data_IF_423642180867
#
_entry.id   IF_423642180867
#
_cell.length_a   1.000
_cell.length_b   1.000
_cell.length_c   1.000
_cell.angle_alpha   90.00
_cell.angle_beta   90.00
_cell.angle_gamma   90.00
#
_symmetry.space_group_name_H-M   'P 1'
#
loop_
_entity.id
_entity.type
_entity.pdbx_description
1 polymer ?
#
# COMPACT_ATOMS: atom_id res chain seq x y z
N UNK A 1 2.52 -22.90 7.56
CA UNK A 1 2.94 -21.63 7.49
C UNK A 1 1.72 -20.87 7.48
N UNK A 2 0.85 -20.48 8.07
CA UNK A 2 -0.73 -19.61 8.19
C UNK A 2 0.01 -18.06 7.60
N UNK A 3 -0.52 -18.37 6.40
CA UNK A 3 -0.60 -16.47 5.69
C UNK A 3 -1.39 -15.62 6.48
N UNK A 4 -0.94 -15.11 7.65
CA UNK A 4 -1.63 -13.93 8.33
C UNK A 4 -1.09 -12.67 7.35
N UNK A 5 -1.53 -12.26 6.15
CA UNK A 5 -1.86 -10.57 5.64
C UNK A 5 -2.41 -10.07 7.09
N UNK A 6 -1.36 -9.68 8.13
CA UNK A 6 -1.79 -8.24 8.86
C UNK A 6 -1.80 -7.16 7.61
N UNK A 7 -3.39 -6.20 7.55
CA UNK A 7 -3.39 -4.77 7.32
C UNK A 7 -2.48 -3.91 8.23
N UNK A 8 -1.16 -3.81 7.99
CA UNK A 8 -0.47 -2.65 8.32
C UNK A 8 -0.69 -1.32 7.66
N UNK A 9 -1.16 -0.74 7.13
CA UNK A 9 -1.92 0.17 6.64
C UNK A 9 -3.03 0.95 6.95
N UNK A 10 -3.46 0.28 8.24
CA UNK A 10 -4.60 1.03 8.92
C UNK A 10 -4.66 1.23 10.35
N UNK A 11 -5.33 2.27 10.39
CA UNK A 11 -5.22 3.15 11.95
C UNK A 11 -6.56 3.39 12.09
N UNK A 12 -7.49 2.61 12.93
CA UNK A 12 -8.16 3.07 13.82
C UNK A 12 -7.97 3.97 15.19
N UNK A 13 -9.24 5.20 15.29
CA UNK A 13 -8.72 5.55 17.07
C UNK A 13 -10.27 5.53 17.67
N UNK A 14 -10.36 3.91 18.67
CA UNK A 14 -11.37 4.25 19.05
C UNK A 14 -11.33 5.14 20.23
N UNK A 15 -12.72 5.50 20.57
CA UNK A 15 -13.12 6.22 21.69
C UNK A 15 -14.62 7.20 21.08
N UNK A 16 -14.30 7.49 19.93
CA UNK A 16 -15.26 8.24 19.70
C UNK A 16 -16.65 7.68 18.62
N UNK A 17 -16.83 6.19 18.80
CA UNK A 17 -17.54 5.13 18.14
C UNK A 17 -19.12 5.89 17.83
N UNK A 18 -19.31 6.20 19.47
CA UNK A 18 -20.92 6.60 19.96
C UNK A 18 -20.87 7.62 19.69
N UNK A 19 -20.74 8.50 18.85
CA UNK A 19 -21.17 9.69 18.30
C UNK A 19 -21.39 9.48 16.73
N UNK A 20 -21.98 10.48 16.65
CA UNK A 20 -23.08 10.80 15.09
C UNK A 20 -21.69 11.57 15.23
N UNK A 21 -21.55 11.34 13.50
CA UNK A 21 -20.92 12.62 12.41
C UNK A 21 -21.13 13.77 12.67
N UNK A 22 -22.40 13.92 13.05
CA UNK A 22 -23.17 15.57 13.21
C UNK A 22 -23.10 16.24 15.16
N UNK A 23 -22.74 15.22 15.63
CA UNK A 23 -21.80 15.81 16.98
C UNK A 23 -20.72 16.82 17.03
N UNK A 24 -20.02 16.48 15.84
CA UNK A 24 -18.73 16.76 15.67
C UNK A 24 -18.63 18.62 14.55
N UNK A 25 -18.05 20.04 15.15
CA UNK A 25 -17.63 20.61 14.13
C UNK A 25 -16.71 19.97 12.77
N UNK A 26 -17.47 19.60 11.41
CA UNK A 26 -17.03 19.16 10.40
C UNK A 26 -15.71 19.93 10.02
N UNK A 27 -15.74 21.28 10.53
CA UNK A 27 -14.35 22.11 9.43
C UNK A 27 -13.62 21.41 10.70
N UNK A 28 -13.02 21.35 12.09
CA UNK A 28 -12.16 21.71 12.64
C UNK A 28 -11.34 19.98 12.45
N UNK A 29 -12.47 18.86 12.38
CA UNK A 29 -12.29 17.56 12.29
C UNK A 29 -11.50 17.48 10.70
N UNK A 30 -11.61 18.30 9.65
CA UNK A 30 -11.19 18.32 8.77
C UNK A 30 -9.70 18.73 8.54
N UNK A 31 -9.35 19.86 9.40
CA UNK A 31 -8.30 21.02 9.86
C UNK A 31 -6.92 19.68 10.23
N UNK A 32 -7.75 18.81 11.30
CA UNK A 32 -6.76 17.94 12.29
C UNK A 32 -6.78 16.72 11.15
N UNK A 33 -7.42 16.35 10.16
CA UNK A 33 -7.55 15.15 9.48
C UNK A 33 -5.88 15.85 8.58
N UNK A 34 -6.02 16.94 7.69
CA UNK A 34 -5.02 17.46 6.93
C UNK A 34 -3.86 17.20 7.28
N UNK A 35 -3.58 17.94 8.91
CA UNK A 35 -2.46 17.38 9.30
C UNK A 35 -2.01 16.80 9.71
N UNK A 36 -2.87 15.31 10.22
CA UNK A 36 -2.48 14.25 9.77
C UNK A 36 -2.08 13.79 8.31
N UNK A 37 -2.97 13.95 7.87
CA UNK A 37 -2.43 13.62 5.86
C UNK A 37 -1.22 14.56 5.61
N UNK A 38 -0.71 15.30 6.01
CA UNK A 38 0.33 15.99 5.79
C UNK A 38 1.10 15.31 6.51
N UNK A 39 1.70 15.14 7.97
CA UNK A 39 2.26 14.51 8.71
C UNK A 39 3.03 12.88 7.94
N UNK A 40 1.76 12.18 7.66
CA UNK A 40 2.01 10.94 7.32
C UNK A 40 2.79 10.76 5.97
N UNK A 41 2.18 11.98 4.99
CA UNK A 41 2.88 12.04 3.49
C UNK A 41 4.13 12.48 3.53
N UNK A 42 3.90 13.77 4.60
CA UNK A 42 6.02 14.08 4.55
C UNK A 42 6.78 13.04 4.91
N UNK A 43 6.53 11.98 6.25
CA UNK A 43 7.11 10.81 6.23
C UNK A 43 7.30 10.06 4.96
N UNK A 44 6.15 9.52 4.73
CA UNK A 44 6.15 8.46 3.04
C UNK A 44 7.42 9.22 2.21
N UNK A 45 7.63 10.43 1.99
CA UNK A 45 8.12 10.64 0.91
C UNK A 45 9.71 11.12 1.21
N UNK A 46 9.81 11.34 2.86
CA UNK A 46 11.53 11.11 3.38
C UNK A 46 11.83 9.96 3.51
N UNK A 47 10.87 8.65 3.66
CA UNK A 47 11.78 7.25 3.85
C UNK A 47 11.44 6.58 2.12
N UNK A 48 10.76 7.37 1.50
CA UNK A 48 11.19 6.84 -0.24
C UNK A 48 12.81 7.89 -0.65
N UNK A 49 13.10 8.85 -0.12
CA UNK A 49 13.92 9.98 -0.37
C UNK A 49 14.72 9.63 -0.13
N UNK A 50 15.28 9.27 1.35
CA UNK A 50 16.23 8.70 2.31
C UNK A 50 16.83 6.82 1.57
N UNK A 51 15.37 5.95 1.62
CA UNK A 51 15.36 4.65 1.28
C UNK A 51 15.63 4.08 0.07
N UNK A 52 16.19 5.50 -1.05
CA UNK A 52 16.11 4.92 -2.54
C UNK A 52 17.74 4.27 -2.36
N UNK A 53 17.53 3.30 -2.77
CA UNK A 53 18.27 2.03 -2.78
C UNK A 53 18.10 0.85 -1.58
N UNK A 54 17.35 1.41 -0.41
CA UNK A 54 16.97 0.25 0.71
C UNK A 54 16.42 -1.57 0.14
N UNK A 55 17.08 -2.66 0.35
CA UNK A 55 16.28 -3.65 -0.28
C UNK A 55 14.68 -3.86 0.62
N UNK A 56 14.13 -3.72 -0.67
CA UNK A 56 12.71 -3.65 -0.36
C UNK A 56 11.34 -2.18 -1.08
N UNK A 57 12.29 -1.02 -1.55
CA UNK A 57 11.87 0.02 -1.55
C UNK A 57 12.23 0.18 -3.15
N UNK A 58 11.43 1.31 -3.66
CA UNK A 58 11.58 1.47 -5.30
C UNK A 58 12.58 2.66 -5.43
N UNK A 59 13.50 2.60 -5.96
CA UNK A 59 14.51 3.51 -6.57
C UNK A 59 14.02 4.91 -7.07
N UNK A 60 14.11 5.84 -6.08
CA UNK A 60 14.19 7.39 -6.77
C UNK A 60 15.62 8.00 -7.96
N UNK A 61 14.92 7.73 -9.01
CA UNK A 61 15.59 8.47 -10.40
C UNK A 61 15.37 9.86 -10.62
N UNK A 62 14.29 10.32 -10.96
CA UNK A 62 13.63 12.02 -10.88
C UNK A 62 12.76 12.40 -10.17
N UNK A 63 12.43 12.02 -8.52
CA UNK A 63 11.61 12.76 -7.54
C UNK A 63 10.32 12.51 -7.86
N UNK A 64 9.68 12.04 -9.31
CA UNK A 64 8.10 11.86 -9.63
C UNK A 64 7.18 11.04 -8.89
N UNK A 65 7.94 9.84 -8.48
CA UNK A 65 7.48 8.78 -7.43
C UNK A 65 7.08 9.55 -6.30
N UNK A 66 8.43 10.17 -5.48
CA UNK A 66 7.86 11.24 -4.30
C UNK A 66 7.14 12.03 -4.29
N UNK A 67 6.97 13.27 -5.38
CA UNK A 67 6.02 14.14 -5.61
C UNK A 67 4.58 13.49 -5.62
N UNK A 68 4.42 12.04 -6.41
CA UNK A 68 2.89 11.51 -6.59
C UNK A 68 2.69 11.46 -5.22
N UNK A 69 3.06 10.80 -4.20
CA UNK A 69 2.44 10.75 -2.60
C UNK A 69 1.67 11.56 -2.36
N UNK A 70 0.48 11.45 -2.27
CA UNK A 70 -0.46 12.81 -1.14
C UNK A 70 -1.17 12.18 -0.72
N UNK A 71 -2.36 13.08 -0.15
CA UNK A 71 -3.30 12.61 0.96
C UNK A 71 -4.47 13.00 0.73
N UNK A 72 -5.54 12.53 0.62
CA UNK A 72 -6.90 12.89 0.75
C UNK A 72 -8.00 12.68 1.56
N UNK A 73 -8.38 13.69 2.09
CA UNK A 73 -9.65 13.80 3.37
C UNK A 73 -10.98 13.40 2.76
N UNK A 74 -11.49 12.47 3.27
CA UNK A 74 -13.08 12.06 3.01
C UNK A 74 -14.07 12.85 2.93
N UNK A 75 -15.28 12.88 2.03
CA UNK A 75 -16.08 13.77 2.09
C UNK A 75 -16.57 14.04 3.42
N UNK A 76 -16.80 12.92 4.76
CA UNK A 76 -17.43 13.04 5.73
C UNK A 76 -16.59 14.13 6.64
N UNK A 77 -15.04 13.64 6.80
CA UNK A 77 -13.88 14.25 7.44
C UNK A 77 -13.48 13.18 8.40
N UNK A 78 -13.64 12.25 8.39
CA UNK A 78 -13.23 11.44 9.39
C UNK A 78 -12.26 10.34 8.56
N UNK A 79 -11.86 10.47 7.38
CA UNK A 79 -11.19 9.40 7.12
C UNK A 79 -9.72 10.66 5.58
N UNK A 80 -8.51 9.78 5.90
CA UNK A 80 -7.63 10.04 5.17
C UNK A 80 -7.07 8.76 4.60
N UNK A 81 -7.05 9.29 3.09
CA UNK A 81 -6.14 8.19 2.22
C UNK A 81 -4.99 8.54 1.55
N UNK A 82 -3.85 7.88 2.33
CA UNK A 82 -2.88 8.29 1.58
C UNK A 82 -1.94 7.11 0.85
N UNK A 83 -2.30 8.33 -0.98
CA UNK A 83 -1.58 7.04 -1.81
C UNK A 83 -0.75 8.01 -2.62
N UNK A 84 -0.43 6.68 -3.78
CA UNK A 84 0.36 8.22 -5.19
C UNK A 84 -1.14 7.83 -6.08
N UNK A 85 -0.52 9.31 -6.49
CA UNK A 85 -1.36 10.34 -7.80
C UNK A 85 -0.67 10.95 -9.13
N UNK A 86 -1.50 10.58 -10.34
CA UNK A 86 -0.69 10.95 -11.66
C UNK A 86 -0.75 12.45 -11.39
N UNK A 87 0.73 12.94 -11.71
CA UNK A 87 1.42 14.23 -11.89
C UNK A 87 1.40 14.80 -13.11
N UNK A 88 1.71 15.84 -13.24
CA UNK A 88 1.95 16.07 -14.74
C UNK A 88 3.24 16.02 -15.21
N UNK A 89 4.28 15.50 -14.16
CA UNK A 89 5.63 14.85 -14.56
C UNK A 89 5.20 13.85 -14.86
N UNK A 90 4.20 12.61 -15.44
CA UNK A 90 4.06 11.22 -15.22
C UNK A 90 3.62 11.14 -16.49
N UNK A 91 3.62 10.64 -17.67
CA UNK A 91 3.20 10.14 -18.69
C UNK A 91 2.26 9.37 -18.68
N UNK A 92 2.73 8.24 -17.66
CA UNK A 92 1.78 6.94 -17.63
C UNK A 92 1.53 7.11 -15.84
N UNK A 93 0.38 6.81 -15.50
CA UNK A 93 0.22 6.69 -13.57
C UNK A 93 1.02 5.35 -13.46
N UNK A 94 2.05 5.09 -12.94
CA UNK A 94 2.32 4.03 -12.60
C UNK A 94 3.01 4.13 -11.26
N UNK A 95 2.69 3.85 -10.30
CA UNK A 95 3.17 3.90 -8.78
C UNK A 95 3.43 2.58 -8.52
N UNK A 96 5.23 2.64 -8.65
CA UNK A 96 5.50 1.33 -8.96
C UNK A 96 5.51 0.46 -7.68
N UNK A 97 4.67 -0.24 -7.22
CA UNK A 97 4.28 -0.74 -5.42
C UNK A 97 3.88 -1.80 -5.32
N UNK A 98 4.58 -2.76 -5.41
CA UNK A 98 3.94 -4.33 -4.85
C UNK A 98 3.54 -4.60 -3.75
N UNK A 99 3.30 -4.59 -3.01
CA UNK A 99 2.97 -4.53 -1.51
C UNK A 99 3.05 -5.82 -0.53
N UNK A 100 2.18 -6.46 -1.38
CA UNK A 100 1.39 -8.09 -1.75
C UNK A 100 2.22 -8.68 -2.50
N UNK A 101 3.21 -8.73 -3.21
CA UNK A 101 3.82 -9.02 -4.50
C UNK A 101 2.85 -9.66 -5.69
N UNK A 102 3.05 -10.54 -6.19
CA UNK A 102 2.57 -11.28 -7.39
C UNK A 102 2.73 -12.27 -7.53
N UNK A 103 1.27 -13.33 -7.21
CA UNK A 103 2.02 -15.04 -7.06
C UNK A 103 2.23 -15.30 -9.07
N UNK A 104 2.87 -16.82 -9.03
CA UNK A 104 3.22 -17.06 -10.64
C UNK A 104 2.05 -17.90 -10.86
N UNK A 105 0.88 -17.47 -9.85
CA UNK A 105 -0.76 -18.71 -10.68
C UNK A 105 -0.42 -19.88 -10.66
N UNK A 106 -1.38 -20.59 -10.34
CA UNK A 106 -1.39 -22.15 -10.45
C UNK A 106 -1.58 -23.16 -11.55
N UNK A 107 -1.97 -21.99 -12.82
CA UNK A 107 -1.83 -22.71 -14.02
C UNK A 107 -0.47 -22.46 -15.13
N UNK A 108 0.18 -23.22 -15.10
CA UNK A 108 1.55 -23.40 -15.90
C UNK A 108 0.92 -22.76 -17.50
N UNK A 109 1.96 -21.87 -17.96
CA UNK A 109 1.70 -21.47 -19.63
C UNK A 109 2.30 -22.54 -20.37
N UNK A 110 1.66 -22.31 -21.32
CA UNK A 110 2.52 -23.88 -22.82
C UNK A 110 3.79 -23.71 -22.44
N UNK A 111 4.40 -24.55 -23.03
CA UNK A 111 5.70 -24.73 -23.16
C UNK A 111 6.44 -23.18 -24.68
N UNK A 112 7.23 -22.82 -24.79
CA UNK A 112 7.60 -22.22 -25.93
C UNK A 112 7.71 -23.35 -27.01
N UNK A 113 7.47 -22.76 -28.39
CA UNK A 113 7.61 -23.49 -29.25
C UNK A 113 9.26 -24.30 -29.79
N UNK A 114 9.17 -25.76 -29.84
CA UNK A 114 9.98 -26.71 -29.97
C UNK A 114 10.64 -26.96 -29.01
N UNK A 115 9.78 -26.81 -27.53
CA UNK A 115 10.43 -27.28 -26.17
C UNK A 115 9.14 -28.64 -25.51
N UNK A 116 8.85 -28.93 -26.23
CA UNK A 116 7.91 -30.26 -26.03
C UNK A 116 7.93 -31.21 -26.64
N UNK A 117 7.20 -32.23 -26.89
CA UNK A 117 7.45 -33.61 -27.08
C UNK A 117 6.48 -33.48 -28.66
N UNK A 118 7.15 -33.70 -29.53
CA UNK A 118 6.05 -34.34 -31.20
C UNK A 118 5.91 -32.82 -31.62
N UNK A 119 5.30 -32.86 -32.62
CA UNK A 119 4.64 -31.53 -33.76
C UNK A 119 3.48 -31.01 -32.76
N UNK A 120 2.92 -31.50 -31.38
CA UNK A 120 2.00 -31.10 -30.53
C UNK A 120 2.37 -30.08 -29.57
N UNK A 121 3.97 -30.01 -29.24
CA UNK A 121 4.42 -29.25 -28.10
C UNK A 121 4.21 -29.65 -27.15
N UNK A 122 4.07 -30.75 -26.56
CA UNK A 122 3.32 -31.72 -25.09
C UNK A 122 4.45 -31.68 -24.06
N UNK A 123 4.32 -31.32 -22.66
CA UNK A 123 5.15 -31.19 -21.85
C UNK A 123 5.39 -33.08 -21.58
N UNK A 124 6.89 -33.16 -20.91
CA UNK A 124 6.44 -34.82 -20.89
C UNK A 124 5.96 -35.64 -19.58
N UNK A 125 5.32 -36.35 -19.42
CA UNK A 125 4.66 -37.28 -18.12
C UNK A 125 4.62 -36.67 -17.03
N UNK A 126 3.99 -36.58 -16.02
CA UNK A 126 4.18 -36.09 -14.57
C UNK A 126 4.88 -34.60 -14.38
N UNK A 127 5.38 -34.29 -15.74
CA UNK A 127 6.00 -32.95 -15.59
C UNK A 127 5.25 -31.55 -15.12
N UNK A 128 3.84 -31.52 -15.70
CA UNK A 128 2.80 -30.76 -15.51
C UNK A 128 2.63 -30.80 -14.11
N UNK A 129 2.59 -32.20 -13.54
CA UNK A 129 1.44 -31.91 -12.34
C UNK A 129 3.15 -31.78 -11.18
N UNK A 130 4.43 -31.87 -11.23
CA UNK A 130 5.27 -31.74 -10.79
C UNK A 130 5.30 -29.98 -10.64
N UNK A 131 4.96 -29.27 -11.81
CA UNK A 131 5.11 -28.20 -11.72
C UNK A 131 4.00 -27.26 -11.68
N UNK A 132 2.85 -27.95 -11.28
CA UNK A 132 1.65 -27.38 -10.52
C UNK A 132 1.82 -27.30 -8.93
N UNK A 133 2.25 -28.47 -8.07
CA UNK A 133 3.12 -28.52 -7.24
C UNK A 133 3.87 -27.48 -6.33
N UNK A 134 5.17 -27.62 -7.19
CA UNK A 134 5.97 -26.31 -7.19
C UNK A 134 5.42 -25.12 -6.89
N UNK A 135 3.99 -24.70 -7.74
CA UNK A 135 3.69 -23.59 -7.74
C UNK A 135 2.64 -23.17 -6.48
N UNK A 136 2.14 -24.38 -5.70
CA UNK A 136 1.32 -24.33 -5.00
C UNK A 136 2.06 -24.44 -3.35
N UNK A 137 3.51 -24.31 -3.70
CA UNK A 137 3.99 -24.26 -2.54
C UNK A 137 4.74 -22.66 -2.30
N UNK A 138 4.71 -21.83 -2.81
CA UNK A 138 5.22 -20.24 -2.62
C UNK A 138 6.04 -19.77 -4.03
N UNK A 139 5.05 -20.36 -5.29
CA UNK A 139 5.39 -19.65 -6.13
C UNK A 139 5.15 -18.13 -6.59
N UNK A 140 6.05 -16.91 -6.17
CA UNK A 140 5.84 -15.39 -6.55
C UNK A 140 6.71 -15.39 -7.67
N UNK A 141 5.98 -14.81 -8.54
CA UNK A 141 6.17 -13.96 -10.07
C UNK A 141 6.90 -12.95 -9.61
N UNK A 142 6.71 -12.03 -8.32
CA UNK A 142 7.65 -11.23 -7.60
C UNK A 142 7.13 -10.65 -6.78
N UNK A 143 7.84 -10.87 -5.41
CA UNK A 143 7.83 -10.99 -3.71
C UNK A 143 7.45 -9.62 -3.72
N UNK A 144 6.48 -9.88 -2.27
CA UNK A 144 6.23 -8.87 -1.68
C UNK A 144 7.81 -7.55 -1.43
N UNK A 145 7.19 -6.10 -1.39
CA UNK A 145 7.90 -5.34 -0.88
C UNK A 145 7.43 -4.39 0.27
N UNK A 146 8.59 -4.04 0.79
CA UNK A 146 8.32 -3.15 1.77
C UNK A 146 7.60 -1.16 1.23
N UNK A 147 6.65 -1.01 2.40
CA UNK A 147 5.46 -0.06 1.99
C UNK A 147 6.41 1.39 2.59
N UNK A 148 6.57 2.72 2.02
CA UNK A 148 6.96 3.65 2.79
C UNK A 148 5.75 3.95 3.69
N UNK A 149 4.42 3.85 2.72
CA UNK A 149 3.71 4.70 3.07
C UNK A 149 2.86 3.73 4.96
N UNK A 150 2.73 2.51 4.82
CA UNK A 150 2.57 1.98 5.60
C UNK A 150 3.79 1.86 7.17
N UNK A 151 4.97 1.69 6.49
CA UNK A 151 6.16 2.24 7.53
C UNK A 151 6.16 3.43 8.20
N UNK A 152 5.68 4.69 7.12
CA UNK A 152 5.58 5.97 7.86
C UNK A 152 4.48 5.95 8.75
N UNK A 153 2.95 5.45 8.47
CA UNK A 153 1.82 5.40 9.64
C UNK A 153 2.42 4.91 10.87
N UNK A 154 3.56 3.60 10.67
CA UNK A 154 3.54 2.92 11.98
C UNK A 154 4.31 4.02 12.69
N UNK A 155 5.47 4.69 12.09
CA UNK A 155 6.54 5.92 12.48
C UNK A 155 5.75 6.70 13.00
N UNK A 156 5.25 7.44 12.40
CA UNK A 156 3.86 8.91 12.90
C UNK A 156 2.91 7.90 13.61
N UNK A 157 2.34 6.97 14.45
CA UNK A 157 1.28 6.32 15.08
C UNK A 157 0.77 6.96 16.45
N UNK A 158 2.42 7.35 17.03
CA UNK A 158 1.76 7.85 18.48
C UNK A 158 1.49 9.65 18.03
N UNK A 159 2.24 10.42 17.34
CA UNK A 159 1.77 11.85 16.73
C UNK A 159 0.68 11.89 15.94
N UNK A 160 -0.02 10.61 15.36
CA UNK A 160 -1.39 10.46 14.77
C UNK A 160 -2.55 10.73 15.92
N UNK A 161 -2.10 9.73 16.44
CA UNK A 161 -3.07 9.21 17.94
C UNK A 161 -3.25 10.54 18.81
N UNK A 162 -2.07 10.87 19.42
CA UNK A 162 -1.85 12.56 19.66
C UNK A 162 -2.90 13.76 19.33
N UNK A 163 -2.57 13.97 17.94
CA UNK A 163 -3.08 14.65 16.95
C UNK A 163 -4.74 14.72 17.16
N UNK A 164 -4.96 13.66 16.65
CA UNK A 164 -6.72 12.93 16.33
C UNK A 164 -7.28 13.27 17.84
N UNK A 165 -6.76 12.63 18.71
CA UNK A 165 -7.60 12.47 20.07
C UNK A 165 -8.22 14.39 20.61
N UNK A 166 -6.53 14.96 20.30
CA UNK A 166 -6.83 16.37 20.30
C UNK A 166 -8.45 16.91 19.77
N UNK A 167 -7.97 16.92 17.97
CA UNK A 167 -8.48 17.29 17.53
C UNK A 167 -10.35 16.87 17.42
N UNK A 168 -10.41 15.71 18.10
CA UNK A 168 -11.53 15.04 18.19
C UNK A 168 -12.49 15.75 19.41
N UNK A 169 -11.49 16.04 20.08
CA UNK A 169 -11.91 16.78 21.92
C UNK A 169 -12.16 17.97 21.99
N UNK A 170 -11.54 18.75 20.63
CA UNK A 170 -12.08 20.06 20.50
C UNK A 170 -13.33 20.72 19.62
N UNK A 171 -13.49 19.30 18.64
CA UNK A 171 -13.94 19.05 17.23
C UNK A 171 -15.67 18.56 18.20
N UNK A 172 -15.76 18.09 19.18
CA UNK A 172 -16.83 17.40 19.92
C UNK A 172 -17.82 18.85 20.42
N UNK A 173 -19.09 18.70 20.15
CA UNK A 173 -20.13 20.40 20.50
C UNK A 173 -18.83 21.56 21.21
N UNK A 174 -18.19 22.21 20.19
CA UNK A 174 -18.31 23.39 19.91
C UNK A 174 -18.53 24.01 18.72
#
# INVERSE_FOLDING_TARGET
MSNSVSVDGYLHIEGFEKFDFEAFNKRKVRAGMRKVGALVTGRAQMNLALGGGQAGYPESRTGATIDSISYKVSRSGFLVRIAPTKTESMEEFYPAYLHYGVRLGSRPRALAPGKGRGKSNRRASGQRQALVAARQGNGWRITPRDNYMTDALADTKADVQRILRQTFADALLN
#
